data_IF_569042760188
#
_entry.id   IF_569042760188
#
_cell.length_a   1.000
_cell.length_b   1.000
_cell.length_c   1.000
_cell.angle_alpha   90.00
_cell.angle_beta   90.00
_cell.angle_gamma   90.00
#
_symmetry.space_group_name_H-M   'P 1'
#
loop_
_entity.id
_entity.type
_entity.pdbx_description
1 polymer ?
#
# COMPACT_ATOMS: atom_id res chain seq x y z
N UNK A 1 12.55 -1.96 -27.91
CA UNK A 1 13.01 -0.89 -26.90
C UNK A 1 12.96 -1.30 -25.72
N UNK A 2 13.54 -1.32 -24.89
CA UNK A 2 13.92 -2.39 -23.88
C UNK A 2 13.36 -1.43 -22.39
N UNK A 3 11.77 -1.33 -22.15
CA UNK A 3 10.99 -0.84 -21.30
C UNK A 3 11.10 -1.62 -20.25
N UNK A 4 11.66 -1.66 -19.42
CA UNK A 4 11.61 -2.32 -17.91
C UNK A 4 13.18 -2.97 -17.48
N UNK A 5 14.36 -2.36 -17.59
CA UNK A 5 15.23 -3.09 -17.13
C UNK A 5 16.39 -1.87 -16.06
N UNK A 6 15.40 -0.87 -16.03
CA UNK A 6 15.85 -0.14 -14.92
C UNK A 6 14.78 0.35 -14.02
N UNK A 7 13.53 0.13 -13.50
CA UNK A 7 13.21 0.60 -12.43
C UNK A 7 13.08 0.34 -11.58
N UNK A 8 13.64 1.12 -10.65
CA UNK A 8 14.03 1.14 -8.83
C UNK A 8 12.68 0.17 -8.54
N UNK A 9 13.09 -0.79 -7.75
CA UNK A 9 11.78 -1.33 -6.92
C UNK A 9 10.88 -0.05 -5.87
N UNK A 10 9.53 -0.55 -5.34
CA UNK A 10 9.10 0.30 -4.27
C UNK A 10 9.79 0.77 -3.24
N UNK A 11 11.07 -0.19 -2.38
CA UNK A 11 11.27 0.16 -1.76
C UNK A 11 12.54 1.39 -1.28
N UNK A 12 12.89 0.79 -2.85
CA UNK A 12 14.17 1.45 -3.40
C UNK A 12 13.85 3.50 -3.83
N UNK A 13 12.52 3.42 -4.22
CA UNK A 13 11.81 4.65 -4.89
C UNK A 13 11.90 5.76 -3.92
N UNK A 14 11.64 5.40 -2.82
CA UNK A 14 11.07 6.32 -1.95
C UNK A 14 11.65 7.00 -0.42
N UNK A 15 11.87 8.24 -0.23
CA UNK A 15 12.75 8.44 0.96
C UNK A 15 11.70 8.50 2.00
N UNK A 16 9.97 8.67 1.58
CA UNK A 16 9.39 9.17 2.62
C UNK A 16 7.97 8.30 2.05
N UNK A 17 6.87 7.61 2.59
CA UNK A 17 5.83 7.18 2.61
C UNK A 17 4.94 7.45 3.64
N UNK A 18 3.85 8.31 3.47
CA UNK A 18 2.42 8.26 4.42
C UNK A 18 1.49 7.33 4.06
N UNK A 19 1.23 6.56 4.07
CA UNK A 19 0.12 5.55 4.18
C UNK A 19 -1.55 5.80 4.93
N UNK A 20 -2.62 7.12 4.46
CA UNK A 20 -3.63 7.09 5.08
C UNK A 20 -4.57 6.36 4.36
N UNK A 21 -5.51 5.29 5.64
CA UNK A 21 -6.21 4.42 5.14
C UNK A 21 -7.69 4.75 6.07
N UNK A 22 -9.02 4.25 5.04
CA UNK A 22 -9.86 4.80 5.77
C UNK A 22 -10.54 2.89 5.63
N UNK A 23 -11.12 1.92 6.59
CA UNK A 23 -11.26 1.33 6.56
C UNK A 23 -13.36 0.90 6.80
N UNK A 24 -14.09 0.61 6.16
CA UNK A 24 -15.02 -0.18 6.49
C UNK A 24 -15.71 -1.45 6.64
N UNK A 25 -16.15 -1.91 8.05
CA UNK A 25 -16.49 -3.11 8.37
C UNK A 25 -17.69 -3.85 7.29
N UNK A 26 -16.88 -4.94 7.44
CA UNK A 26 -17.83 -5.88 6.45
C UNK A 26 -18.37 -6.83 6.99
N UNK A 27 -19.58 -7.52 7.90
CA UNK A 27 -19.81 -8.15 8.68
C UNK A 27 -18.69 -8.54 9.75
N UNK A 28 -18.34 -9.41 10.08
CA UNK A 28 -17.49 -9.75 11.53
C UNK A 28 -15.90 -9.48 11.60
N UNK A 29 -15.57 -10.14 10.35
CA UNK A 29 -14.17 -10.50 10.07
C UNK A 29 -13.06 -10.05 8.75
N UNK A 30 -14.62 -8.99 7.95
CA UNK A 30 -13.72 -8.60 6.86
C UNK A 30 -13.72 -7.15 6.77
N UNK A 31 -12.94 -6.40 6.44
CA UNK A 31 -13.00 -5.17 5.64
C UNK A 31 -12.80 -4.63 4.42
N UNK A 32 -13.31 -3.50 3.95
CA UNK A 32 -13.31 -2.97 2.63
C UNK A 32 -12.08 -1.92 3.41
N UNK A 33 -11.31 -1.73 2.84
CA UNK A 33 -9.59 -0.62 2.92
C UNK A 33 -9.20 0.08 1.92
N UNK A 34 -9.59 1.66 1.84
CA UNK A 34 -9.39 2.82 0.86
C UNK A 34 -8.04 3.22 1.51
N UNK A 35 -6.34 3.58 0.81
CA UNK A 35 -5.48 3.77 0.90
C UNK A 35 -4.76 4.65 0.34
N UNK A 36 -5.03 5.56 0.57
CA UNK A 36 -4.07 7.11 0.02
C UNK A 36 -2.60 7.14 0.54
N UNK A 37 -1.67 7.18 -0.75
CA UNK A 37 -0.39 7.40 0.38
C UNK A 37 0.64 7.81 -0.83
N UNK A 38 0.46 9.46 -0.47
CA UNK A 38 1.70 9.98 -1.04
C UNK A 38 3.07 9.51 -0.54
N UNK A 39 3.87 9.69 -1.80
CA UNK A 39 5.23 9.42 -1.59
C UNK A 39 6.30 10.51 -2.25
N UNK A 40 7.74 10.83 -1.21
CA UNK A 40 8.43 11.31 -1.86
C UNK A 40 9.65 10.81 -2.54
N UNK A 41 9.66 10.75 -3.55
CA UNK A 41 11.12 9.58 -4.33
C UNK A 41 12.49 9.98 -3.96
N UNK A 42 13.45 8.92 -4.37
CA UNK A 42 14.51 9.67 -3.79
C UNK A 42 15.36 10.82 -4.88
N UNK A 43 14.93 10.75 -5.86
CA UNK A 43 15.60 12.06 -6.87
C UNK A 43 14.46 13.45 -6.59
N UNK A 44 15.41 14.49 -6.54
CA UNK A 44 14.81 15.57 -5.84
C UNK A 44 13.57 16.13 -6.96
N UNK A 45 12.49 16.36 -6.25
CA UNK A 45 11.04 17.02 -7.00
C UNK A 45 9.95 15.56 -7.56
N UNK A 46 10.73 14.59 -7.06
CA UNK A 46 9.94 13.50 -7.65
C UNK A 46 8.57 13.85 -6.49
N UNK A 47 7.28 13.36 -7.06
CA UNK A 47 6.17 13.40 -5.84
C UNK A 47 4.97 12.24 -6.52
N UNK A 48 5.19 11.06 -5.45
CA UNK A 48 4.37 9.92 -5.98
C UNK A 48 3.13 10.04 -5.28
N UNK A 49 1.82 9.09 -6.09
CA UNK A 49 0.62 9.03 -5.28
C UNK A 49 0.29 7.79 -5.63
N UNK A 50 -0.33 6.94 -4.74
CA UNK A 50 -0.51 5.59 -4.62
C UNK A 50 -1.84 5.60 -4.43
N UNK A 51 -2.75 5.22 -4.66
CA UNK A 51 -4.03 4.68 -4.07
C UNK A 51 -4.27 3.02 -4.49
N UNK A 52 -5.19 2.62 -3.60
CA UNK A 52 -5.33 1.01 -3.33
C UNK A 52 -7.00 0.73 -3.11
N UNK A 53 -7.78 -0.08 -3.11
CA UNK A 53 -8.96 -0.60 -2.86
C UNK A 53 -9.00 -1.65 -2.57
N UNK A 54 -8.97 -2.70 -1.40
CA UNK A 54 -9.18 -4.09 -1.75
C UNK A 54 -9.72 -4.55 -0.15
N UNK A 55 -9.57 -6.06 0.20
CA UNK A 55 -10.59 -6.14 1.42
C UNK A 55 -9.17 -7.13 2.03
N UNK A 56 -9.50 -6.72 3.27
CA UNK A 56 -9.04 -7.08 4.38
C UNK A 56 -9.43 -8.17 5.60
N UNK A 57 -8.83 -9.59 5.59
CA UNK A 57 -9.10 -10.31 6.58
C UNK A 57 -8.67 -10.25 8.09
N UNK A 58 -9.38 -10.41 9.07
CA UNK A 58 -8.87 -10.22 10.69
C UNK A 58 -9.30 -11.95 11.04
N UNK A 59 -8.14 -12.03 11.97
CA UNK A 59 -8.41 -13.01 12.60
C UNK A 59 -9.33 -13.26 13.59
N UNK A 60 -9.57 -12.22 14.77
CA UNK A 60 -10.76 -11.93 15.60
C UNK A 60 -11.60 -11.70 14.85
N UNK A 61 -12.72 -11.63 15.75
CA UNK A 61 -13.72 -10.25 15.65
C UNK A 61 -13.76 -8.80 16.37
N UNK A 62 -12.72 -9.10 17.29
CA UNK A 62 -11.91 -7.64 17.41
C UNK A 62 -10.70 -7.23 16.42
N UNK A 63 -10.96 -5.99 16.10
CA UNK A 63 -10.04 -5.64 15.37
C UNK A 63 -8.85 -5.65 15.75
N UNK A 64 -8.35 -5.50 17.20
CA UNK A 64 -7.26 -5.20 18.01
C UNK A 64 -5.99 -7.22 17.59
N UNK A 65 -6.10 -7.54 15.89
CA UNK A 65 -5.61 -8.60 15.71
C UNK A 65 -4.81 -8.66 14.25
N UNK A 66 -4.48 -9.64 14.37
CA UNK A 66 -3.91 -10.37 13.09
C UNK A 66 -4.52 -9.69 12.09
N UNK A 67 -3.84 -9.51 10.34
CA UNK A 67 -4.88 -9.26 9.09
C UNK A 67 -4.30 -9.85 8.22
N UNK A 68 -4.76 -10.35 7.46
CA UNK A 68 -4.69 -10.29 5.73
C UNK A 68 -5.12 -9.43 5.06
N UNK A 69 -4.58 -9.04 4.01
CA UNK A 69 -4.92 -8.04 3.19
C UNK A 69 -4.94 -8.08 1.54
N UNK A 70 -5.60 -8.23 0.86
CA UNK A 70 -5.20 -7.87 -0.88
C UNK A 70 -5.69 -7.16 -1.23
N UNK A 71 -4.73 -6.44 -2.04
CA UNK A 71 -5.51 -5.53 -2.83
C UNK A 71 -4.13 -4.60 -4.14
N UNK A 72 -5.38 -4.49 -5.21
CA UNK A 72 -3.93 -3.32 -6.13
C UNK A 72 -3.77 -1.91 -5.83
N UNK A 73 -2.40 -2.06 -6.12
CA UNK A 73 -2.12 -0.55 -6.02
C UNK A 73 -1.60 0.07 -6.94
N UNK A 74 -2.69 1.61 -7.49
CA UNK A 74 -2.55 2.22 -8.36
C UNK A 74 -1.24 3.05 -8.32
N UNK A 75 -0.25 3.11 -8.72
CA UNK A 75 1.06 3.69 -8.55
C UNK A 75 0.95 4.81 -9.75
N UNK A 76 0.90 6.34 -9.47
CA UNK A 76 1.29 7.58 -10.48
C UNK A 76 2.36 8.43 -10.30
N UNK A 77 3.42 9.02 -10.77
CA UNK A 77 3.82 10.32 -10.93
C UNK A 77 3.31 11.34 -10.85
N UNK A 78 3.20 12.55 -9.79
CA UNK A 78 2.42 13.52 -9.88
C UNK A 78 3.27 15.00 -10.57
N UNK A 79 4.28 15.16 -10.11
CA UNK A 79 5.37 16.17 -10.48
C UNK A 79 6.76 15.62 -11.03
N UNK A 80 6.79 15.81 -12.19
CA UNK A 80 8.12 15.86 -13.29
C UNK A 80 8.09 16.31 -14.32
N UNK A 81 8.58 16.72 -15.05
CA UNK A 81 8.68 17.14 -16.55
C UNK A 81 8.87 16.45 -17.76
N UNK A 82 8.66 15.04 -17.30
CA UNK A 82 8.71 14.10 -17.98
C UNK A 82 7.84 12.66 -17.99
N UNK A 83 6.84 12.40 -18.70
CA UNK A 83 5.95 11.33 -18.53
C UNK A 83 6.89 10.01 -18.14
N UNK A 84 6.36 9.91 -16.90
CA UNK A 84 6.50 8.32 -16.34
C UNK A 84 5.51 7.52 -16.36
N UNK A 85 5.36 6.48 -16.74
CA UNK A 85 4.27 5.28 -16.96
C UNK A 85 3.89 5.09 -15.22
N UNK A 86 2.20 5.11 -15.24
CA UNK A 86 1.86 4.69 -14.43
C UNK A 86 2.15 2.94 -13.91
N UNK A 87 1.86 2.34 -12.94
CA UNK A 87 1.60 1.10 -13.15
C UNK A 87 0.90 0.60 -11.90
N UNK A 88 0.43 -0.84 -12.33
CA UNK A 88 -0.53 -1.16 -11.21
C UNK A 88 0.32 -2.41 -10.59
N UNK A 89 0.55 -2.20 -9.01
CA UNK A 89 0.93 -3.33 -8.67
C UNK A 89 0.06 -4.48 -7.58
N UNK A 90 -0.08 -5.92 -7.70
CA UNK A 90 -1.36 -6.23 -6.76
C UNK A 90 -0.68 -7.06 -6.11
N UNK A 91 -0.67 -6.63 -4.38
CA UNK A 91 -0.12 -7.10 -3.56
C UNK A 91 -0.98 -7.58 -2.01
N UNK A 92 -0.24 -8.63 -1.31
CA UNK A 92 -0.67 -8.65 -0.10
C UNK A 92 0.25 -8.31 0.95
N UNK A 93 -0.55 -8.04 2.28
CA UNK A 93 0.09 -7.22 3.20
C UNK A 93 -0.56 -8.34 4.44
N UNK A 94 -0.22 -8.95 5.05
CA UNK A 94 0.45 -9.60 6.89
C UNK A 94 0.42 -8.42 8.09
N UNK A 95 -0.28 -8.63 8.96
CA UNK A 95 0.28 -7.25 9.84
C UNK A 95 -0.87 -7.74 10.87
N UNK A 96 -0.34 -6.73 12.41
CA UNK A 96 -0.81 -6.75 13.44
C UNK A 96 -2.23 -5.08 13.10
N UNK A 97 -3.30 -5.48 13.37
CA UNK A 97 -4.09 -3.86 13.89
C UNK A 97 -4.37 -3.78 14.96
N UNK A 98 -4.04 -2.30 15.70
CA UNK A 98 -4.16 -1.86 16.88
C UNK A 98 -5.11 -0.99 16.82
N UNK A 99 -6.05 -1.01 17.54
CA UNK A 99 -7.20 0.25 17.16
C UNK A 99 -6.99 0.95 18.56
N UNK A 100 -6.89 2.56 18.10
CA UNK A 100 -6.57 3.32 19.40
C UNK A 100 -8.38 4.76 19.36
N UNK A 101 -8.04 4.86 20.30
CA UNK A 101 -9.40 5.80 20.73
C UNK A 101 -11.14 5.46 19.73
N UNK A 102 -11.41 4.29 20.05
CA UNK A 102 -11.84 3.34 19.34
C UNK A 102 -12.57 3.90 17.71
N UNK A 103 -11.17 4.41 16.96
CA UNK A 103 -12.02 4.60 15.59
C UNK A 103 -10.34 4.44 14.80
N UNK A 104 -9.42 5.33 15.79
CA UNK A 104 -8.31 5.49 14.92
C UNK A 104 -7.46 4.24 14.76
N UNK A 105 -6.87 3.92 13.38
CA UNK A 105 -5.90 2.91 13.66
C UNK A 105 -4.66 2.71 13.35
N UNK A 106 -3.64 1.87 13.91
CA UNK A 106 -2.46 1.63 13.74
C UNK A 106 -1.99 0.38 13.03
N UNK A 107 -1.62 -0.21 11.51
CA UNK A 107 -1.40 -1.28 11.79
C UNK A 107 0.02 -1.23 11.01
N UNK A 108 1.01 -1.77 11.87
CA UNK A 108 2.42 -2.33 11.08
C UNK A 108 2.21 -3.63 10.26
N UNK A 109 3.08 -3.79 8.82
CA UNK A 109 2.78 -4.69 8.20
C UNK A 109 4.08 -5.07 7.30
N UNK A 110 4.27 -6.47 6.51
CA UNK A 110 4.94 -6.87 5.62
C UNK A 110 3.98 -7.07 4.63
N UNK A 111 4.42 -6.86 3.65
CA UNK A 111 4.12 -6.48 2.18
C UNK A 111 4.87 -7.38 1.05
N UNK A 112 4.49 -7.91 0.23
CA UNK A 112 4.65 -9.07 -0.86
C UNK A 112 3.72 -8.46 -1.98
N UNK A 113 4.21 -7.73 -3.04
CA UNK A 113 4.45 -8.00 -4.72
C UNK A 113 4.13 -9.18 -5.28
N UNK A 114 2.64 -9.17 -5.70
CA UNK A 114 2.62 -10.96 -6.60
C UNK A 114 3.05 -10.41 -7.88
N UNK A 115 2.48 -9.25 -8.40
CA UNK A 115 2.83 -9.17 -9.74
C UNK A 115 2.69 -7.21 -9.80
N UNK A 116 3.33 -7.01 -10.89
CA UNK A 116 3.12 -5.44 -11.91
C UNK A 116 3.13 -5.65 -13.17
N UNK A 117 2.19 -4.57 -13.44
CA UNK A 117 1.64 -4.28 -15.09
C UNK A 117 2.75 -2.58 -14.97
N UNK A 118 3.22 -2.43 -16.30
CA UNK A 118 3.50 -3.33 -17.17
C UNK A 118 4.90 -4.39 -16.97
N UNK A 119 5.35 -4.84 -16.16
CA UNK A 119 6.74 -5.11 -15.96
C UNK A 119 6.68 -6.31 -15.13
N UNK A 120 7.58 -7.53 -14.62
CA UNK A 120 7.40 -8.48 -14.08
C UNK A 120 8.71 -7.41 -13.19
N UNK A 121 8.33 -7.61 -11.91
CA UNK A 121 8.82 -7.54 -10.38
C UNK A 121 9.26 -8.40 -9.67
N UNK A 122 10.39 -9.12 -9.33
CA UNK A 122 10.95 -10.28 -8.79
C UNK A 122 10.02 -10.04 -7.50
N UNK A 123 9.58 -10.71 -6.60
CA UNK A 123 9.18 -11.10 -5.35
C UNK A 123 10.15 -10.17 -4.29
N UNK A 124 10.27 -8.97 -3.72
CA UNK A 124 10.74 -8.57 -2.58
C UNK A 124 9.74 -8.09 -1.58
N UNK A 125 9.56 -8.44 -0.32
CA UNK A 125 8.80 -7.88 0.74
C UNK A 125 9.34 -6.89 1.31
N UNK A 126 8.56 -5.99 1.31
CA UNK A 126 8.28 -4.27 2.38
C UNK A 126 7.82 -4.22 3.43
N UNK A 127 8.38 -3.81 3.87
CA UNK A 127 7.31 -3.46 5.78
C UNK A 127 7.24 -1.93 5.72
N UNK A 128 6.12 -1.74 6.40
CA UNK A 128 5.52 -0.11 6.47
C UNK A 128 4.48 -0.52 7.91
N UNK A 129 3.79 0.73 7.98
CA UNK A 129 2.85 1.50 8.76
C UNK A 129 2.17 1.83 8.13
N UNK A 130 0.45 1.58 8.81
CA UNK A 130 -0.71 1.96 7.97
C UNK A 130 -1.24 2.91 9.19
N UNK A 131 -1.80 4.06 8.56
CA UNK A 131 -2.36 4.44 9.97
C UNK A 131 -3.82 5.16 9.41
N UNK A 132 -5.07 5.15 10.13
CA UNK A 132 -6.02 5.35 9.49
C UNK A 132 -7.46 5.51 10.67
N UNK A 133 -8.47 5.30 10.00
CA UNK A 133 -9.92 5.41 10.80
C UNK A 133 -10.73 4.52 10.40
N UNK A 134 -11.58 3.37 11.25
CA UNK A 134 -12.11 2.50 10.81
C UNK A 134 -13.34 3.19 11.08
N UNK A 135 -14.44 2.56 10.14
CA UNK A 135 -15.78 3.52 10.04
C UNK A 135 -17.25 2.38 10.11
#
# INVERSE_FOLDING_TARGET
MELGKNQPFISQRYEFRLPLQIEYILGTNFTISSILSPSIGKSSGELWLAYSFGITWYDDEDLNSLFFSLYPIYEYLVIRDMEYPSFWNFCFDFGYQFILFEKFSIAPYLRFAIYQIPTFIPWLPDAGIKAGFTL
#
